data_IF_814817227203
#
_entry.id   IF_814817227203
#
_cell.length_a   1.000
_cell.length_b   1.000
_cell.length_c   1.000
_cell.angle_alpha   90.00
_cell.angle_beta   90.00
_cell.angle_gamma   90.00
#
_symmetry.space_group_name_H-M   'P 1'
#
loop_
_entity.id
_entity.type
_entity.pdbx_description
1 polymer ?
#
# COMPACT_ATOMS: atom_id res chain seq x y z
N UNK A 1 26.41 10.50 -14.36
CA UNK A 1 25.01 11.14 -14.36
C UNK A 1 23.70 10.24 -14.03
N UNK A 2 23.61 10.34 -12.47
CA UNK A 2 22.65 9.61 -12.08
C UNK A 2 21.08 9.94 -13.34
N UNK A 3 20.47 8.42 -13.41
CA UNK A 3 18.93 8.52 -14.42
C UNK A 3 18.05 8.95 -13.33
N UNK A 4 17.49 10.15 -13.22
CA UNK A 4 16.16 9.84 -12.42
C UNK A 4 15.23 9.39 -12.76
N UNK A 5 15.02 8.15 -12.34
CA UNK A 5 13.75 7.21 -12.32
C UNK A 5 12.33 7.51 -12.35
N UNK A 6 11.93 7.91 -13.33
CA UNK A 6 10.38 8.76 -13.37
C UNK A 6 9.44 7.70 -12.82
N UNK A 7 8.89 7.80 -11.54
CA UNK A 7 8.00 6.87 -10.96
C UNK A 7 7.25 7.09 -11.02
N UNK A 8 6.44 8.46 -12.22
CA UNK A 8 5.40 8.83 -12.36
C UNK A 8 4.47 7.58 -13.15
N UNK A 9 5.45 6.83 -14.42
CA UNK A 9 5.31 5.69 -14.97
C UNK A 9 5.24 4.23 -14.21
N UNK A 10 5.42 4.11 -12.79
CA UNK A 10 5.54 2.85 -12.28
C UNK A 10 4.24 2.12 -12.31
N UNK A 11 3.81 0.90 -12.87
CA UNK A 11 2.97 0.38 -12.45
C UNK A 11 2.13 0.05 -11.51
N UNK A 12 1.00 0.22 -11.34
CA UNK A 12 -0.15 0.43 -10.43
C UNK A 12 0.51 -0.77 -8.96
N UNK A 13 0.74 -1.71 -9.61
CA UNK A 13 1.11 -3.21 -8.70
C UNK A 13 1.96 -3.05 -7.56
N UNK A 14 2.87 -1.96 -7.69
CA UNK A 14 4.14 -1.39 -7.20
C UNK A 14 3.02 -0.28 -6.01
N UNK A 15 2.19 0.43 -6.55
CA UNK A 15 1.81 1.44 -5.80
C UNK A 15 0.89 0.53 -4.31
N UNK A 16 1.29 1.41 -3.24
CA UNK A 16 0.01 1.24 -1.74
C UNK A 16 -1.43 1.19 -2.45
N UNK A 17 -2.48 0.51 -2.23
CA UNK A 17 -3.76 0.89 -2.19
C UNK A 17 -4.68 2.37 -1.58
N UNK A 18 -3.71 2.64 -0.58
CA UNK A 18 -4.24 3.23 0.90
C UNK A 18 -3.52 5.06 0.41
N UNK A 19 -2.28 4.69 0.14
CA UNK A 19 -1.71 5.88 -0.39
C UNK A 19 -1.38 6.44 -1.54
N UNK A 20 -1.48 5.79 -2.51
CA UNK A 20 -1.72 5.47 -3.96
C UNK A 20 -0.26 6.11 -4.36
N UNK A 21 1.10 5.75 -3.51
CA UNK A 21 2.65 6.05 -3.79
C UNK A 21 2.91 4.72 -4.13
N UNK A 22 4.04 4.82 -4.69
CA UNK A 22 4.95 3.49 -4.45
C UNK A 22 5.47 3.24 -2.89
N UNK A 23 5.24 1.99 -2.79
CA UNK A 23 5.44 1.24 -1.22
C UNK A 23 7.17 1.51 -0.91
N UNK A 24 7.31 2.15 0.06
CA UNK A 24 8.97 1.96 0.79
C UNK A 24 8.83 0.13 1.38
N UNK A 25 7.70 -0.02 2.13
CA UNK A 25 7.80 -1.55 2.92
C UNK A 25 6.83 -1.97 2.69
N UNK A 26 6.70 -2.97 1.18
CA UNK A 26 5.39 -3.87 0.62
C UNK A 26 5.63 -4.51 2.37
N UNK A 27 4.01 -4.68 2.58
CA UNK A 27 3.58 -5.90 3.67
C UNK A 27 2.05 -6.59 2.92
N UNK A 28 2.27 -8.00 3.09
CA UNK A 28 1.18 -9.47 2.87
C UNK A 28 0.18 -8.97 4.00
N UNK A 29 -1.23 -8.38 3.72
CA UNK A 29 -2.10 -8.22 4.59
C UNK A 29 -3.07 -9.39 4.52
N UNK A 30 -4.06 -10.28 5.71
CA UNK A 30 -4.60 -10.94 5.48
C UNK A 30 -5.75 -11.11 4.55
N UNK A 31 -5.88 -10.29 3.96
CA UNK A 31 -7.08 -10.14 3.40
C UNK A 31 -6.41 -10.24 1.72
N UNK A 32 -5.41 -10.73 1.37
CA UNK A 32 -4.82 -10.63 0.01
C UNK A 32 -3.93 -9.89 -0.72
N UNK A 33 -4.22 -8.63 -0.01
CA UNK A 33 -3.58 -7.11 -0.62
C UNK A 33 -2.28 -7.08 0.22
N UNK A 34 -1.27 -6.14 -0.47
CA UNK A 34 0.36 -5.80 -0.54
C UNK A 34 -0.41 -3.73 -0.48
N UNK A 35 0.32 -3.90 0.85
CA UNK A 35 0.36 -2.07 1.32
C UNK A 35 1.62 -1.93 1.88
N UNK A 36 1.90 -0.46 1.99
CA UNK A 36 2.94 0.07 2.69
C UNK A 36 2.75 -0.27 4.05
N UNK A 37 3.37 -0.84 4.63
CA UNK A 37 3.20 -0.25 6.55
C UNK A 37 2.97 0.45 7.28
N UNK A 38 3.35 1.19 7.11
CA UNK A 38 2.94 2.39 7.52
C UNK A 38 1.63 3.29 7.48
N UNK A 39 0.92 2.75 6.28
CA UNK A 39 -0.21 3.48 5.71
C UNK A 39 -1.15 2.18 6.30
N UNK A 40 -0.74 0.99 6.38
CA UNK A 40 -2.17 0.08 6.92
C UNK A 40 -1.99 -0.25 8.27
N UNK A 41 -0.59 -0.10 9.07
CA UNK A 41 -0.77 -0.09 10.37
C UNK A 41 -1.69 1.39 10.90
N UNK A 42 -1.36 2.34 10.45
CA UNK A 42 -2.03 3.51 10.46
C UNK A 42 -4.04 3.26 10.33
N UNK A 43 -4.01 2.70 9.43
CA UNK A 43 -5.51 2.62 8.92
C UNK A 43 -5.84 1.48 10.20
N UNK A 44 -5.33 0.53 10.09
CA UNK A 44 -5.43 -0.46 11.35
C UNK A 44 -5.78 -0.31 12.98
N UNK A 45 -5.24 1.03 13.39
CA UNK A 45 -5.24 1.51 14.58
C UNK A 45 -6.38 2.24 14.63
N UNK A 46 -7.43 3.31 13.47
CA UNK A 46 -8.67 3.46 13.45
C UNK A 46 -9.83 2.78 12.96
N UNK A 47 -9.50 1.41 12.19
CA UNK A 47 -10.52 0.84 11.21
C UNK A 47 -9.88 -0.99 11.50
N UNK A 48 -11.31 -1.69 11.69
CA UNK A 48 -10.58 -3.08 12.03
C UNK A 48 -11.30 -3.81 10.87
N UNK A 49 -10.84 -3.47 9.80
CA UNK A 49 -11.90 -3.81 8.55
C UNK A 49 -10.10 -3.37 7.44
N UNK A 50 -10.83 -4.65 6.17
CA UNK A 50 -9.57 -4.06 5.04
C UNK A 50 -10.28 -2.70 4.32
N UNK A 51 -9.21 -1.85 3.71
CA UNK A 51 -9.55 -0.59 2.76
C UNK A 51 -10.33 -1.37 1.69
N UNK A 52 -9.89 -2.43 1.04
CA UNK A 52 -10.23 -2.77 -0.32
C UNK A 52 -11.58 -3.80 -0.11
N UNK A 53 -11.87 -4.59 0.81
CA UNK A 53 -13.23 -5.05 0.72
C UNK A 53 -14.01 -5.20 1.93
N UNK A 54 -13.78 -4.10 2.41
CA UNK A 54 -14.42 -3.82 3.97
C UNK A 54 -14.74 -4.68 4.79
N UNK A 55 -13.88 -6.03 4.90
CA UNK A 55 -14.21 -6.98 5.57
C UNK A 55 -13.29 -7.05 6.81
N UNK A 56 -13.39 -7.38 8.27
CA UNK A 56 -12.61 -7.64 9.28
C UNK A 56 -11.20 -8.03 8.70
N UNK A 57 -9.95 -7.47 9.74
CA UNK A 57 -8.87 -7.63 9.24
C UNK A 57 -8.05 -7.75 10.06
#
# INVERSE_FOLDING_TARGET
MESEVDFSTAPSIFQCPISLKVMEEPVFAADGFIYDRKFIELWLHENQVSPMTNQPM
#
